data_IF_753418432913
#
_entry.id   IF_753418432913
#
_cell.length_a   1.000
_cell.length_b   1.000
_cell.length_c   1.000
_cell.angle_alpha   90.00
_cell.angle_beta   90.00
_cell.angle_gamma   90.00
#
_symmetry.space_group_name_H-M   'P 1'
#
loop_
_entity.id
_entity.type
_entity.pdbx_description
1 polymer ?
#
# COMPACT_ATOMS: atom_id res chain seq x y z
N UNK A 1 -17.46 32.84 0.19
CA UNK A 1 -17.54 30.82 0.27
C UNK A 1 -17.77 30.32 -0.56
N UNK A 2 -16.43 29.73 -0.37
CA UNK A 2 -16.01 28.50 -1.91
C UNK A 2 -17.03 27.04 -1.07
N UNK A 3 -17.70 27.03 -1.97
CA UNK A 3 -18.48 25.68 -1.94
C UNK A 3 -17.09 24.60 -1.56
N UNK A 4 -16.65 23.39 -1.14
CA UNK A 4 -16.34 22.45 -0.75
C UNK A 4 -16.93 21.36 -1.06
N UNK A 5 -16.46 20.75 -2.61
CA UNK A 5 -17.14 20.14 -2.68
C UNK A 5 -16.48 18.62 -2.29
N UNK A 6 -17.80 18.04 -1.76
CA UNK A 6 -17.85 16.34 -1.81
C UNK A 6 -16.45 15.72 -1.67
N UNK A 7 -15.35 15.61 -0.96
CA UNK A 7 -14.15 15.17 -1.36
C UNK A 7 -14.33 13.57 -2.02
N UNK A 8 -14.01 13.63 -2.95
CA UNK A 8 -14.14 12.21 -4.41
C UNK A 8 -14.17 11.01 -3.66
N UNK A 9 -14.99 10.28 -4.15
CA UNK A 9 -15.16 8.84 -3.66
C UNK A 9 -13.85 8.58 -3.94
N UNK A 10 -12.80 7.82 -3.27
CA UNK A 10 -11.28 7.47 -3.58
C UNK A 10 -11.80 6.03 -4.34
N UNK A 11 -10.90 5.77 -5.29
CA UNK A 11 -11.37 4.60 -6.62
C UNK A 11 -9.72 4.09 -6.61
N UNK A 12 -9.46 2.93 -6.14
CA UNK A 12 -7.61 2.34 -6.37
C UNK A 12 -7.61 2.03 -7.90
N UNK A 13 -7.18 2.57 -8.58
CA UNK A 13 -6.60 2.57 -9.83
C UNK A 13 -7.28 3.74 -10.85
N UNK A 14 -8.09 4.27 -9.88
CA UNK A 14 -8.33 5.36 -10.94
C UNK A 14 -8.17 6.92 -10.46
N UNK A 15 -8.26 7.69 -8.96
CA UNK A 15 -7.67 8.75 -8.24
C UNK A 15 -6.73 8.52 -7.31
N UNK A 16 -6.43 7.08 -6.71
CA UNK A 16 -5.59 7.02 -6.25
C UNK A 16 -4.81 5.66 -6.27
N UNK A 17 -3.87 5.22 -5.84
CA UNK A 17 -3.17 4.32 -6.37
C UNK A 17 -3.46 3.28 -4.56
N UNK A 18 -3.87 3.18 -3.75
CA UNK A 18 -4.26 2.49 -2.76
C UNK A 18 -5.04 3.13 -1.79
N UNK A 19 -5.87 2.34 -1.10
CA UNK A 19 -5.93 3.10 0.21
C UNK A 19 -6.16 2.08 0.83
N UNK A 20 -5.66 3.00 2.11
CA UNK A 20 -4.65 2.30 3.69
C UNK A 20 -5.88 2.91 4.92
N UNK A 21 -6.82 1.72 5.41
CA UNK A 21 -7.54 2.17 6.71
C UNK A 21 -7.56 0.93 7.90
N UNK A 22 -7.84 1.42 8.92
CA UNK A 22 -8.28 0.85 10.21
C UNK A 22 -9.62 1.24 10.73
N UNK A 23 -9.99 0.70 11.40
CA UNK A 23 -11.35 1.00 12.06
C UNK A 23 -11.76 1.75 12.57
N UNK A 24 -10.61 2.14 13.45
CA UNK A 24 -10.60 3.77 14.31
C UNK A 24 -10.54 4.71 13.69
N UNK A 25 -9.87 5.03 12.33
CA UNK A 25 -9.69 6.10 11.56
C UNK A 25 -10.27 6.51 10.06
N UNK A 26 -10.21 7.53 9.69
CA UNK A 26 -10.58 7.40 8.23
C UNK A 26 -9.63 7.22 7.45
N UNK A 27 -10.02 6.47 6.86
CA UNK A 27 -9.58 6.04 5.42
C UNK A 27 -8.42 7.01 4.86
N UNK A 28 -7.17 6.50 4.44
CA UNK A 28 -6.36 7.22 3.93
C UNK A 28 -6.25 7.08 2.21
N UNK A 29 -6.57 7.53 1.45
CA UNK A 29 -5.61 7.50 0.09
C UNK A 29 -4.50 8.06 0.07
N UNK A 30 -3.35 6.44 -1.26
CA UNK A 30 -2.24 7.24 -1.14
C UNK A 30 -1.64 7.34 -3.23
N UNK A 31 -1.32 8.01 -2.81
CA UNK A 31 -0.70 7.93 -5.04
C UNK A 31 0.89 7.44 -4.22
N UNK A 32 1.45 6.42 -4.98
CA UNK A 32 2.32 6.05 -4.61
C UNK A 32 3.73 6.20 -5.31
N UNK A 33 4.85 6.11 -5.15
CA UNK A 33 6.32 6.38 -5.86
C UNK A 33 6.70 5.34 -6.94
N UNK A 34 6.82 5.87 -8.28
CA UNK A 34 7.24 4.51 -9.24
C UNK A 34 8.51 4.57 -8.64
N UNK A 35 8.57 2.82 -8.95
CA UNK A 35 9.93 1.98 -8.83
C UNK A 35 11.01 2.49 -9.70
N UNK A 36 12.22 3.28 -9.69
CA UNK A 36 12.94 3.33 -10.74
C UNK A 36 13.34 2.62 -11.68
N UNK A 37 13.02 1.24 -11.36
CA UNK A 37 13.63 0.01 -12.56
C UNK A 37 11.91 -0.50 -13.65
N UNK A 38 11.02 -0.34 -12.98
CA UNK A 38 9.84 0.00 -13.22
C UNK A 38 8.68 0.59 -12.91
N UNK A 39 8.48 1.68 -13.61
CA UNK A 39 7.96 2.95 -13.39
C UNK A 39 6.35 2.60 -14.15
N UNK A 40 5.85 1.17 -14.60
CA UNK A 40 4.93 1.26 -14.75
C UNK A 40 4.32 -0.16 -14.67
N UNK A 41 4.94 -0.71 -13.38
CA UNK A 41 5.15 -2.05 -12.71
C UNK A 41 4.39 -2.01 -11.06
N UNK A 42 4.36 -2.69 -10.44
CA UNK A 42 3.34 -2.62 -9.15
C UNK A 42 3.94 -1.58 -8.37
N UNK A 43 2.94 -0.70 -7.55
CA UNK A 43 3.07 -0.10 -6.62
C UNK A 43 3.33 -0.40 -5.68
N UNK A 44 2.58 -1.88 -4.99
CA UNK A 44 2.46 -2.48 -4.16
C UNK A 44 3.53 -4.31 -4.02
N UNK A 45 4.74 -4.31 -3.44
CA UNK A 45 5.83 -5.52 -3.27
C UNK A 45 5.46 -6.28 -2.38
N UNK A 46 5.00 -7.21 -2.97
CA UNK A 46 4.57 -8.52 -2.51
C UNK A 46 5.79 -9.68 -2.16
N UNK A 47 6.50 -10.21 -0.97
CA UNK A 47 7.32 -11.23 -0.77
C UNK A 47 6.67 -12.02 0.58
N UNK A 48 6.60 -13.76 -0.34
CA UNK A 48 6.49 -14.26 1.21
C UNK A 48 7.31 -15.47 1.35
N UNK A 49 7.30 -15.70 2.94
CA UNK A 49 8.40 -16.27 3.98
C UNK A 49 7.57 -17.27 4.71
N UNK A 50 8.30 -18.37 5.03
CA UNK A 50 8.09 -19.43 5.53
C UNK A 50 8.95 -19.61 7.03
N UNK A 51 8.40 -19.67 8.21
CA UNK A 51 8.92 -19.48 9.12
C UNK A 51 8.81 -20.91 9.80
N UNK A 52 9.53 -21.15 10.73
CA UNK A 52 9.16 -22.15 11.33
C UNK A 52 8.32 -21.97 12.97
N UNK A 53 7.37 -22.74 13.11
CA UNK A 53 6.44 -22.07 14.23
C UNK A 53 7.30 -22.27 15.41
N UNK A 54 6.49 -21.42 16.55
CA UNK A 54 7.19 -21.87 17.89
C UNK A 54 6.66 -22.94 18.42
N UNK A 55 5.85 -23.23 17.94
CA UNK A 55 5.30 -25.49 18.49
C UNK A 55 6.12 -26.20 17.32
N UNK A 56 7.43 -26.78 17.94
CA UNK A 56 7.96 -27.63 16.69
C UNK A 56 7.09 -28.29 16.70
N UNK A 57 5.61 -28.73 16.51
CA UNK A 57 4.99 -29.60 16.18
C UNK A 57 3.37 -29.21 15.46
N UNK A 58 3.76 -27.97 15.12
CA UNK A 58 2.98 -27.25 14.48
C UNK A 58 3.32 -26.92 13.16
N UNK A 59 2.13 -26.52 12.11
CA UNK A 59 2.80 -26.32 11.21
C UNK A 59 3.50 -24.99 10.96
N UNK A 60 4.16 -24.63 9.95
CA UNK A 60 4.96 -23.89 9.76
C UNK A 60 4.38 -22.19 9.39
N UNK A 61 4.76 -21.32 9.89
CA UNK A 61 4.07 -20.02 9.96
C UNK A 61 4.19 -19.69 8.61
N UNK A 62 3.31 -19.21 7.20
CA UNK A 62 3.45 -18.87 6.59
C UNK A 62 3.43 -17.15 6.50
N UNK A 63 4.09 -16.17 6.32
CA UNK A 63 3.75 -14.90 6.44
C UNK A 63 4.13 -13.87 4.83
N UNK A 64 3.31 -13.08 4.71
CA UNK A 64 3.37 -12.66 3.90
C UNK A 64 4.00 -10.57 4.05
N UNK A 65 5.06 -10.65 3.85
CA UNK A 65 5.31 -9.24 3.74
C UNK A 65 5.04 -8.11 2.58
N UNK A 66 4.59 -7.06 3.02
CA UNK A 66 4.14 -5.98 1.75
C UNK A 66 4.84 -4.74 1.70
N UNK A 67 5.47 -4.21 0.60
CA UNK A 67 6.32 -2.72 0.76
C UNK A 67 5.27 -1.77 -0.82
N UNK A 68 5.35 -0.57 -0.01
CA UNK A 68 4.85 0.33 -1.14
C UNK A 68 5.50 1.43 -0.96
N UNK A 69 5.88 2.71 -1.46
CA UNK A 69 6.36 3.99 -1.05
C UNK A 69 4.86 5.02 -1.46
N UNK A 70 4.37 5.06 -0.62
CA UNK A 70 3.61 6.46 -0.44
C UNK A 70 4.37 8.07 -0.94
N UNK A 71 3.96 9.04 -1.60
CA UNK A 71 4.11 10.43 -2.12
C UNK A 71 3.65 11.23 -0.91
N UNK A 72 4.07 11.94 -0.14
CA UNK A 72 3.81 13.03 0.38
C UNK A 72 4.24 14.43 0.19
N UNK A 73 3.99 14.91 -0.55
CA UNK A 73 3.99 16.65 -1.49
C UNK A 73 2.98 17.28 -1.09
N UNK A 74 3.21 18.54 -1.09
CA UNK A 74 2.56 19.84 -1.31
C UNK A 74 1.96 19.73 -2.40
N UNK A 75 0.38 19.39 -2.54
CA UNK A 75 -0.40 19.75 -3.90
C UNK A 75 0.35 18.20 -4.58
N UNK A 76 0.28 17.38 -4.34
CA UNK A 76 -0.07 15.75 -5.39
C UNK A 76 -1.09 15.82 -6.18
N UNK A 77 -0.90 15.45 -7.60
CA UNK A 77 -1.62 15.13 -8.66
C UNK A 77 -2.03 13.82 -8.40
N UNK A 78 -3.36 13.50 -8.67
CA UNK A 78 -4.33 12.50 -8.22
C UNK A 78 -3.65 11.71 -9.88
N UNK A 79 -3.84 10.38 -10.16
CA UNK A 79 -3.78 10.02 -11.63
C UNK A 79 -4.57 10.16 -12.31
N UNK A 80 -5.95 10.18 -11.66
CA UNK A 80 -7.25 11.31 -12.69
C UNK A 80 -6.30 12.74 -13.64
N UNK A 81 -5.34 12.85 -13.09
CA UNK A 81 -5.07 14.59 -13.29
C UNK A 81 -5.82 15.48 -12.40
N UNK A 82 -6.67 15.33 -11.29
CA UNK A 82 -7.04 16.05 -10.07
C UNK A 82 -6.05 16.45 -9.20
N UNK A 83 -6.10 17.41 -8.46
CA UNK A 83 -5.38 17.77 -7.12
C UNK A 83 -5.75 16.84 -5.86
N UNK A 84 -4.98 16.30 -5.48
CA UNK A 84 -5.30 15.68 -3.89
C UNK A 84 -6.10 17.18 -2.84
N UNK A 85 -6.89 16.23 -2.94
CA UNK A 85 -7.47 17.57 -1.72
C UNK A 85 -7.35 17.70 -0.46
N UNK A 86 -6.11 17.20 -0.06
CA UNK A 86 -5.51 17.22 1.55
C UNK A 86 -3.66 17.30 1.15
N UNK A 87 -3.56 17.92 1.89
CA UNK A 87 -1.99 18.46 1.66
C UNK A 87 -1.00 17.56 2.37
N UNK A 88 0.00 17.81 2.17
CA UNK A 88 0.84 16.62 2.33
C UNK A 88 1.12 16.34 3.74
N UNK A 89 0.86 17.81 5.19
CA UNK A 89 1.53 17.33 6.17
C UNK A 89 -0.37 16.84 7.04
N UNK A 90 -1.48 17.12 6.52
CA UNK A 90 -2.59 15.91 7.18
C UNK A 90 -2.55 15.06 6.51
N UNK A 91 -2.15 14.63 5.69
CA UNK A 91 -1.77 13.29 4.45
C UNK A 91 -1.15 12.09 5.41
N UNK A 92 0.34 13.24 5.49
CA UNK A 92 1.23 12.51 6.74
C UNK A 92 0.80 11.48 8.25
N UNK A 93 0.23 13.33 9.07
CA UNK A 93 -0.33 12.97 9.68
C UNK A 93 -1.31 12.10 9.92
N UNK A 94 -2.40 11.60 8.80
CA UNK A 94 -3.49 10.50 9.15
C UNK A 94 -3.11 9.55 8.83
N UNK A 95 -1.75 9.00 8.01
CA UNK A 95 -1.27 7.93 7.82
C UNK A 95 -0.44 7.16 9.24
N UNK A 96 0.26 8.25 9.90
CA UNK A 96 1.07 7.78 10.56
C UNK A 96 -0.15 7.41 11.76
N UNK A 97 -1.02 8.49 12.08
CA UNK A 97 -2.07 8.10 13.01
C UNK A 97 -2.90 5.89 12.37
N UNK A 98 -2.65 5.94 11.61
CA UNK A 98 -3.16 4.68 11.13
C UNK A 98 -1.93 3.70 11.27
N UNK A 99 -1.03 4.03 11.09
CA UNK A 99 -0.18 3.06 11.39
C UNK A 99 0.62 2.68 12.70
N UNK A 100 0.17 3.48 13.39
CA UNK A 100 -0.10 3.50 15.13
C UNK A 100 -0.64 2.94 15.55
N UNK A 101 -1.94 2.19 15.01
CA UNK A 101 -2.48 1.23 15.54
C UNK A 101 -1.72 -0.64 15.14
N UNK A 102 -0.33 -0.75 14.70
CA UNK A 102 0.40 -1.80 14.48
C UNK A 102 -0.69 -2.95 13.81
N UNK A 103 -1.54 -3.08 13.71
CA UNK A 103 -2.28 -4.68 13.75
C UNK A 103 -3.62 -4.32 13.48
N UNK A 104 -4.75 -5.10 12.50
CA UNK A 104 -5.91 -4.84 12.34
C UNK A 104 -6.08 -4.00 10.69
N UNK A 105 -4.80 -3.76 10.87
CA UNK A 105 -5.09 -2.63 9.40
C UNK A 105 -5.60 -3.12 7.83
N UNK A 106 -5.96 -2.53 6.95
CA UNK A 106 -6.97 -2.86 5.51
C UNK A 106 -6.05 -2.30 4.35
N UNK A 107 -5.45 -2.58 3.80
CA UNK A 107 -5.23 -2.13 2.83
C UNK A 107 -6.20 -2.59 1.01
N UNK A 108 -6.37 -1.44 0.30
CA UNK A 108 -7.59 -1.73 -0.72
C UNK A 108 -6.64 -1.18 -1.83
N UNK A 109 -6.88 -1.86 -3.07
CA UNK A 109 -5.86 -1.63 -4.07
C UNK A 109 -7.07 -2.19 -5.73
N UNK A 110 -6.69 -1.59 -6.85
CA UNK A 110 -7.59 -2.05 -7.58
C UNK A 110 -7.69 -3.63 -7.68
N UNK A 111 -6.91 -4.39 -6.97
CA UNK A 111 -7.01 -5.93 -7.80
C UNK A 111 -7.46 -6.40 -6.28
N UNK A 112 -8.53 -5.73 -5.33
CA UNK A 112 -8.54 -6.53 -4.22
C UNK A 112 -8.66 -5.54 -2.60
N UNK A 113 -9.01 -6.24 -1.43
CA UNK A 113 -8.85 -5.90 -0.57
C UNK A 113 -7.83 -6.40 0.39
N UNK A 114 -6.75 -6.18 1.21
CA UNK A 114 -6.06 -7.08 2.03
C UNK A 114 -6.40 -7.03 3.74
N UNK A 115 -7.28 -7.84 4.59
CA UNK A 115 -7.28 -7.62 5.56
C UNK A 115 -5.80 -8.25 6.71
N UNK A 116 -6.88 -7.97 8.12
CA UNK A 116 -5.50 -8.29 9.21
C UNK A 116 -4.14 -8.23 8.63
N UNK A 117 -3.84 -6.98 8.35
CA UNK A 117 -2.30 -6.72 8.27
C UNK A 117 -1.63 -5.98 9.47
N UNK A 118 -0.57 -6.25 9.84
CA UNK A 118 0.34 -5.23 10.73
C UNK A 118 1.66 -5.04 10.67
N UNK A 119 2.08 -4.11 11.52
CA UNK A 119 3.65 -3.94 11.08
C UNK A 119 3.47 -3.27 13.11
N UNK A 120 4.95 -3.80 13.04
CA UNK A 120 5.78 -3.09 14.22
C UNK A 120 6.92 -2.39 13.73
N UNK A 121 7.16 -1.50 14.79
CA UNK A 121 8.62 -0.65 14.93
C UNK A 121 9.03 0.60 13.41
N UNK A 122 8.89 0.07 12.56
CA UNK A 122 9.67 0.36 11.49
C UNK A 122 8.79 0.41 10.29
N UNK A 123 7.70 0.31 10.23
CA UNK A 123 6.52 0.48 9.22
C UNK A 123 6.89 1.72 8.22
N UNK A 124 7.84 2.45 8.30
CA UNK A 124 8.34 4.02 7.62
C UNK A 124 9.54 3.94 7.49
N UNK A 125 10.19 3.84 6.36
CA UNK A 125 11.56 4.55 5.96
C UNK A 125 11.49 5.99 5.54
N UNK A 126 11.65 7.15 5.77
CA UNK A 126 11.82 8.10 5.21
C UNK A 126 12.69 8.48 4.28
N UNK A 127 12.59 8.62 2.98
CA UNK A 127 14.05 9.17 2.39
C UNK A 127 13.31 10.39 2.00
N UNK A 128 14.28 11.21 2.22
CA UNK A 128 13.91 12.88 2.09
C UNK A 128 14.74 13.07 1.01
N UNK A 129 14.19 13.42 -0.53
CA UNK A 129 14.52 14.46 -1.48
C UNK A 129 13.89 15.28 -1.39
N UNK A 130 14.46 16.84 -1.79
CA UNK A 130 14.33 18.02 -1.29
C UNK A 130 12.84 18.81 -1.69
N UNK A 131 12.21 18.03 -2.56
CA UNK A 131 10.99 18.54 -3.34
C UNK A 131 9.90 17.53 -3.60
N UNK A 132 10.17 16.15 -2.62
CA UNK A 132 8.68 15.19 -2.24
C UNK A 132 9.33 14.27 -1.19
N UNK A 133 8.78 14.22 0.05
CA UNK A 133 8.88 13.18 0.55
C UNK A 133 8.23 11.65 0.11
N UNK A 134 9.43 11.07 0.61
CA UNK A 134 8.88 9.49 0.09
C UNK A 134 8.60 8.59 1.20
N UNK A 135 7.60 7.93 1.90
CA UNK A 135 7.47 7.02 3.08
C UNK A 135 7.43 5.60 2.37
N UNK A 136 8.30 4.73 2.63
CA UNK A 136 8.31 3.25 2.40
C UNK A 136 7.53 2.54 3.39
N UNK A 137 6.13 2.24 3.13
CA UNK A 137 5.85 1.53 4.17
C UNK A 137 6.03 -0.20 3.88
N UNK A 138 5.97 -1.19 5.21
CA UNK A 138 6.31 -2.36 5.46
C UNK A 138 5.38 -2.62 6.31
N UNK A 139 4.34 -3.46 5.74
CA UNK A 139 3.50 -3.97 6.53
C UNK A 139 3.43 -6.04 5.97
N UNK A 140 2.57 -6.59 6.90
CA UNK A 140 2.61 -8.25 7.48
C UNK A 140 1.32 -8.71 7.39
N UNK A 141 0.56 -9.82 6.82
CA UNK A 141 0.06 -10.98 7.43
C UNK A 141 0.10 -12.23 7.28
N UNK A 142 -0.66 -12.26 7.60
CA UNK A 142 -0.89 -14.65 7.68
C UNK A 142 -2.08 -14.53 7.24
N UNK A 143 -2.88 -13.85 6.78
CA UNK A 143 -3.93 -14.58 5.53
C UNK A 143 -3.39 -14.62 4.48
N UNK A 144 -3.67 -16.22 4.07
CA UNK A 144 -3.48 -16.76 3.07
C UNK A 144 -4.39 -16.49 2.44
N UNK A 145 -5.74 -16.16 2.40
CA UNK A 145 -7.22 -16.85 1.22
C UNK A 145 -7.75 -15.45 0.65
N UNK A 146 -6.73 -14.28 0.83
CA UNK A 146 -7.49 -13.05 -0.09
C UNK A 146 -6.37 -12.23 -0.86
N UNK A 147 -5.73 -14.07 -1.62
CA UNK A 147 -5.53 -13.58 -3.29
C UNK A 147 -5.88 -14.13 -3.76
N UNK A 148 -6.37 -13.88 -5.20
CA UNK A 148 -6.70 -14.66 -6.39
C UNK A 148 -5.84 -15.90 -6.77
N UNK A 149 -6.30 -17.43 -7.12
CA UNK A 149 -6.10 -18.25 -7.00
C UNK A 149 -4.16 -18.19 -7.47
N UNK A 150 -4.18 -17.84 -8.30
CA UNK A 150 -3.06 -17.37 -9.63
C UNK A 150 -1.57 -16.88 -8.80
N UNK A 151 -1.46 -16.40 -7.54
CA UNK A 151 -0.51 -15.52 -7.00
C UNK A 151 0.07 -16.99 -6.19
N UNK A 152 0.65 -17.90 -6.47
CA UNK A 152 1.07 -18.72 -6.18
C UNK A 152 2.64 -18.49 -5.73
N UNK A 153 3.47 -18.29 -6.98
CA UNK A 153 5.25 -18.00 -6.72
C UNK A 153 5.47 -16.34 -7.74
N UNK A 154 5.86 -15.21 -6.53
CA UNK A 154 6.55 -14.23 -7.37
C UNK A 154 7.68 -13.86 -6.16
N UNK A 155 8.52 -15.31 -6.88
CA UNK A 155 9.98 -14.57 -6.29
C UNK A 155 10.61 -15.85 -7.72
N UNK A 156 10.46 -15.35 -8.68
CA UNK A 156 11.29 -15.70 -10.12
C UNK A 156 10.86 -15.20 -10.85
N UNK A 157 11.95 -14.62 -12.17
CA UNK A 157 12.10 -14.24 -13.64
C UNK A 157 11.05 -12.73 -13.69
N UNK A 158 12.00 -11.93 -14.58
CA UNK A 158 11.40 -10.62 -15.10
C UNK A 158 10.21 -10.78 -15.76
N UNK A 159 10.53 -11.65 -16.86
CA UNK A 159 9.97 -12.22 -17.79
C UNK A 159 8.28 -12.63 -17.33
N UNK A 160 7.75 -12.54 -16.18
CA UNK A 160 6.66 -13.26 -15.51
C UNK A 160 6.12 -11.84 -14.88
N UNK A 161 6.42 -10.89 -14.53
CA UNK A 161 6.08 -9.62 -13.97
C UNK A 161 4.51 -9.10 -14.91
N UNK A 162 4.96 -9.32 -16.30
CA UNK A 162 4.09 -8.91 -16.79
C UNK A 162 2.79 -9.40 -16.52
N UNK A 163 2.22 -10.29 -15.36
CA UNK A 163 1.30 -11.08 -15.30
C UNK A 163 0.68 -11.48 -14.01
N UNK A 164 1.43 -10.56 -12.79
CA UNK A 164 0.96 -10.61 -11.20
C UNK A 164 -0.10 -9.54 -11.17
N UNK A 165 -1.28 -9.87 -11.21
CA UNK A 165 -2.57 -8.76 -11.41
C UNK A 165 -2.92 -7.97 -9.94
N UNK A 166 -1.84 -8.18 -9.11
CA UNK A 166 -1.65 -8.06 -7.85
C UNK A 166 -0.51 -6.71 -7.99
N UNK A 167 -0.88 -5.24 -7.66
CA UNK A 167 0.16 -4.67 -7.76
C UNK A 167 -0.09 -3.71 -8.68
N UNK A 168 -0.54 -4.08 -9.63
CA UNK A 168 -1.19 -3.19 -11.46
C UNK A 168 -2.03 -1.84 -10.63
N UNK A 169 -2.10 -0.98 -10.00
CA UNK A 169 -2.14 0.34 -10.54
C UNK A 169 -1.81 1.10 -11.82
N UNK A 170 -2.68 0.29 -12.63
CA UNK A 170 -1.84 0.69 -14.19
C UNK A 170 -3.05 1.90 -14.10
N UNK A 171 -2.86 2.99 -14.32
CA UNK A 171 -3.68 4.01 -15.25
C UNK A 171 -4.52 3.67 -15.84
N UNK A 172 -5.55 3.98 -16.35
CA UNK A 172 -6.46 4.34 -17.34
C UNK A 172 -5.81 4.92 -18.65
#
# INVERSE_FOLDING_TARGET
MSERNPPPDWIPGENCDLILAHANHEPVPLVCAPTRYDPTGSRVRIHYEVYPNEDPNGPPRKIRHLWFRALIAERVLAPDGSFFPVDGEALRRRLIRILREEKDLTLTTRAGTILGLYGKDHVVIRSIYAEAETLEIHLSTLSLNDLPPAAKDTWLAEALNARSRWGTAVWR
#
